data_IF_151229504467
#
_entry.id   IF_151229504467
#
_cell.length_a   1.000
_cell.length_b   1.000
_cell.length_c   1.000
_cell.angle_alpha   90.00
_cell.angle_beta   90.00
_cell.angle_gamma   90.00
#
_symmetry.space_group_name_H-M   'P 1'
#
loop_
_entity.id
_entity.type
_entity.pdbx_description
1 polymer ?
#
# COMPACT_ATOMS: atom_id res chain seq x y z
N UNK A 1 -21.66 -2.35 -10.89
CA UNK A 1 -21.91 -1.95 -10.20
C UNK A 1 -21.03 -0.80 -10.36
N UNK A 2 -21.61 0.37 -10.69
CA UNK A 2 -20.88 1.96 -11.06
C UNK A 2 -19.43 2.21 -10.16
N UNK A 3 -18.76 3.23 -10.59
CA UNK A 3 -17.76 3.71 -9.81
C UNK A 3 -18.41 5.21 -8.87
N UNK A 4 -18.50 5.30 -7.88
CA UNK A 4 -18.95 6.76 -7.52
C UNK A 4 -18.17 7.87 -7.70
N UNK A 5 -17.75 8.18 -8.84
CA UNK A 5 -17.42 9.63 -9.43
C UNK A 5 -18.05 10.41 -9.60
N UNK A 6 -17.32 11.72 -8.96
CA UNK A 6 -17.58 13.27 -9.18
C UNK A 6 -16.39 14.02 -10.06
N UNK A 7 -16.41 14.49 -10.53
CA UNK A 7 -15.33 16.20 -10.90
C UNK A 7 -15.54 16.97 -9.93
N UNK A 8 -14.56 17.47 -9.95
CA UNK A 8 -13.78 18.71 -8.56
C UNK A 8 -12.79 19.41 -8.93
N UNK A 9 -12.80 21.05 -8.30
CA UNK A 9 -11.73 21.89 -8.46
C UNK A 9 -10.86 21.29 -6.76
N UNK A 10 -9.42 21.72 -6.78
CA UNK A 10 -8.97 21.07 -5.81
C UNK A 10 -8.35 22.59 -5.15
N UNK A 11 -9.01 22.44 -3.41
CA UNK A 11 -9.32 23.83 -2.82
C UNK A 11 -7.99 24.39 -2.47
N UNK A 12 -7.28 22.89 -1.70
CA UNK A 12 -6.30 23.22 -1.08
C UNK A 12 -5.60 21.89 -0.79
N UNK A 13 -4.27 22.29 -0.74
CA UNK A 13 -2.90 21.39 -0.95
C UNK A 13 -2.52 21.61 1.09
N UNK A 14 -2.97 20.42 1.90
CA UNK A 14 -3.25 20.60 3.04
C UNK A 14 -1.48 20.02 3.75
N UNK A 15 -0.91 18.82 2.92
CA UNK A 15 0.12 18.30 3.11
C UNK A 15 0.37 17.29 1.67
N UNK A 16 1.81 17.89 1.04
CA UNK A 16 2.57 16.94 0.03
C UNK A 16 3.58 16.50 0.65
N UNK A 17 3.42 14.92 0.36
CA UNK A 17 4.13 14.11 0.75
C UNK A 17 5.50 13.22 -1.02
N UNK A 18 6.18 12.68 -0.30
CA UNK A 18 6.65 12.07 -2.33
C UNK A 18 5.28 11.02 -2.83
N UNK A 19 4.79 10.59 -2.36
CA UNK A 19 3.49 9.33 -2.38
C UNK A 19 2.44 9.28 -2.32
N UNK A 20 1.92 10.62 -1.09
CA UNK A 20 1.13 10.57 -0.69
C UNK A 20 0.55 12.27 -0.74
N UNK A 21 -0.64 13.21 -0.95
CA UNK A 21 -1.03 14.20 -0.68
C UNK A 21 -2.05 14.14 -0.07
N UNK A 22 -2.44 15.11 0.64
CA UNK A 22 -3.80 15.45 1.31
C UNK A 22 -4.24 16.60 1.08
N UNK A 23 -5.50 16.37 0.46
CA UNK A 23 -5.46 18.33 -0.42
C UNK A 23 -7.18 18.29 0.28
N UNK A 24 -7.87 19.50 -0.47
CA UNK A 24 -9.18 19.51 -0.55
C UNK A 24 -9.54 19.41 -1.76
N UNK A 25 -11.10 18.85 -2.43
CA UNK A 25 -11.74 19.03 -3.56
C UNK A 25 -13.18 19.90 -3.18
N UNK A 26 -13.14 21.03 -3.52
CA UNK A 26 -14.56 22.06 -3.32
C UNK A 26 -14.44 21.31 -1.70
N UNK A 27 -13.74 22.19 -1.32
CA UNK A 27 -13.73 21.95 0.30
C UNK A 27 -13.89 20.48 0.96
N UNK A 28 -13.83 19.37 0.64
CA UNK A 28 -14.12 18.34 1.10
C UNK A 28 -12.65 17.50 1.00
N UNK A 29 -12.49 17.26 2.22
CA UNK A 29 -10.91 16.33 2.70
C UNK A 29 -10.83 14.83 1.69
N UNK A 30 -9.42 15.09 0.90
CA UNK A 30 -9.86 14.19 -0.18
C UNK A 30 -8.20 13.74 -0.04
N UNK A 31 -7.62 12.12 -0.34
CA UNK A 31 -6.52 11.82 -0.69
C UNK A 31 -6.07 11.53 -2.00
N UNK A 32 -4.67 12.18 -2.51
CA UNK A 32 -4.16 11.76 -3.58
C UNK A 32 -2.77 11.28 -3.91
N UNK A 33 -2.98 10.18 -4.84
CA UNK A 33 -1.42 9.49 -4.84
C UNK A 33 -0.51 9.94 -6.36
N UNK A 34 0.38 10.73 -5.95
CA UNK A 34 1.01 11.26 -7.38
C UNK A 34 1.36 10.33 -8.40
N UNK A 35 2.13 9.30 -7.83
CA UNK A 35 2.99 8.19 -8.59
C UNK A 35 1.71 7.89 -9.34
N UNK A 36 0.55 7.17 -8.86
CA UNK A 36 -0.77 7.26 -9.89
C UNK A 36 -1.28 7.56 -10.98
N UNK A 37 -1.38 9.48 -10.10
CA UNK A 37 -2.36 10.66 -10.39
C UNK A 37 -1.91 11.26 -11.26
N UNK A 38 -0.46 11.82 -10.92
CA UNK A 38 0.18 12.91 -11.24
C UNK A 38 0.52 13.87 -10.09
N UNK A 39 0.96 15.12 -9.70
CA UNK A 39 1.05 16.40 -9.24
C UNK A 39 -0.21 16.47 -8.72
N UNK A 40 -0.01 17.60 -8.24
CA UNK A 40 -1.51 17.98 -7.72
C UNK A 40 -1.19 19.42 -6.78
N UNK A 41 -2.02 20.67 -7.89
CA UNK A 41 -1.95 21.83 -7.04
C UNK A 41 -3.38 22.30 -7.46
N UNK A 42 -3.43 23.49 -6.03
CA UNK A 42 -4.91 24.10 -6.23
C UNK A 42 -5.52 24.62 -7.24
N UNK A 43 -6.33 24.48 -7.87
CA UNK A 43 -6.99 25.19 -9.08
C UNK A 43 -7.17 23.54 -10.04
N UNK A 44 -6.53 22.86 -9.62
CA UNK A 44 -6.66 21.66 -10.71
C UNK A 44 -8.22 20.98 -10.88
N UNK A 45 -8.33 20.61 -12.16
CA UNK A 45 -9.90 19.92 -12.30
C UNK A 45 -9.19 18.51 -11.93
N UNK A 46 -10.32 17.52 -11.62
CA UNK A 46 -10.10 16.40 -10.55
C UNK A 46 -11.32 15.08 -11.42
N UNK A 47 -11.26 14.04 -10.99
CA UNK A 47 -12.29 13.22 -10.98
C UNK A 47 -12.06 12.65 -9.48
N UNK A 48 -12.63 12.45 -8.25
CA UNK A 48 -12.86 11.99 -7.37
C UNK A 48 -13.68 10.83 -7.21
N UNK A 49 -13.21 9.62 -6.41
CA UNK A 49 -14.24 8.92 -6.05
C UNK A 49 -14.95 8.99 -4.18
N UNK A 50 -15.77 9.52 -4.28
CA UNK A 50 -16.43 10.01 -2.78
C UNK A 50 -17.05 8.58 -1.96
N UNK A 51 -17.48 7.29 -2.71
CA UNK A 51 -18.19 6.32 -2.04
C UNK A 51 -18.02 5.72 -0.21
N UNK A 52 -16.95 5.54 -0.40
CA UNK A 52 -16.22 5.24 0.91
C UNK A 52 -16.86 6.45 2.15
N UNK A 53 -16.47 7.67 1.79
CA UNK A 53 -17.12 8.12 2.54
C UNK A 53 -18.19 8.82 2.55
N UNK A 54 -19.18 8.99 1.36
CA UNK A 54 -20.80 8.74 1.84
C UNK A 54 -21.02 7.55 2.73
N UNK A 55 -20.88 6.38 2.27
CA UNK A 55 -21.14 5.25 3.36
C UNK A 55 -20.43 5.29 4.65
N UNK A 56 -19.43 6.52 5.27
CA UNK A 56 -19.24 6.78 6.31
C UNK A 56 -18.24 5.46 6.81
N UNK A 57 -17.96 4.11 5.90
CA UNK A 57 -16.75 3.69 5.85
C UNK A 57 -15.40 4.05 6.12
N UNK A 58 -14.92 3.00 7.09
CA UNK A 58 -13.47 3.60 7.41
C UNK A 58 -12.93 4.84 8.16
N UNK A 59 -12.07 4.59 8.85
CA UNK A 59 -11.79 6.15 10.08
C UNK A 59 -11.01 7.22 9.17
N UNK A 60 -11.00 7.00 8.06
CA UNK A 60 -10.34 8.22 6.72
C UNK A 60 -11.60 9.46 7.06
N UNK A 61 -12.42 9.37 6.36
CA UNK A 61 -13.55 10.40 6.23
C UNK A 61 -12.93 11.51 4.98
N UNK A 62 -12.83 11.15 4.12
CA UNK A 62 -11.82 11.60 2.57
C UNK A 62 -12.62 10.61 1.76
N UNK A 63 -12.72 11.57 0.65
CA UNK A 63 -12.24 11.07 -0.76
C UNK A 63 -11.39 10.58 -1.47
N UNK A 64 -11.39 9.57 -2.26
CA UNK A 64 -9.94 9.13 -2.79
C UNK A 64 -9.65 10.09 -4.38
N UNK A 65 -8.60 10.93 -4.69
CA UNK A 65 -8.40 11.54 -6.46
C UNK A 65 -8.62 10.42 -7.30
N UNK A 66 -9.36 10.26 -7.56
CA UNK A 66 -9.33 9.01 -9.19
C UNK A 66 -8.47 9.17 -10.21
N UNK A 67 -8.47 11.01 -10.99
CA UNK A 67 -7.55 11.05 -11.98
C UNK A 67 -7.86 12.54 -11.98
N UNK A 68 -6.10 13.20 -12.18
CA UNK A 68 -6.25 14.76 -12.09
C UNK A 68 -6.38 14.61 -14.17
N UNK A 69 -7.38 16.18 -14.07
CA UNK A 69 -7.66 15.88 -15.17
C UNK A 69 -6.82 17.14 -16.46
N UNK A 70 -6.32 17.89 -15.70
CA UNK A 70 -5.82 19.34 -15.42
C UNK A 70 -4.28 18.71 -16.24
N UNK A 71 -3.62 17.80 -15.16
CA UNK A 71 -2.38 17.26 -15.44
C UNK A 71 -1.52 15.97 -15.18
N UNK A 72 -2.36 15.18 -15.04
CA UNK A 72 -2.32 13.86 -14.93
C UNK A 72 -2.60 13.11 -15.74
N UNK A 73 -3.28 13.54 -17.11
CA UNK A 73 -3.28 12.94 -18.06
C UNK A 73 -2.34 13.28 -19.17
N UNK A 74 -1.77 11.75 -19.86
CA UNK A 74 -0.95 11.52 -20.85
C UNK A 74 0.47 11.39 -19.59
N UNK A 75 0.60 11.02 -18.49
CA UNK A 75 1.51 10.46 -17.67
C UNK A 75 2.37 9.27 -18.54
N UNK A 76 3.97 9.25 -18.78
CA UNK A 76 4.12 8.01 -18.93
C UNK A 76 4.48 6.96 -17.96
N UNK A 77 4.27 5.85 -18.35
CA UNK A 77 4.70 4.87 -17.28
C UNK A 77 5.89 4.84 -17.01
N UNK A 78 6.00 4.21 -15.68
CA UNK A 78 7.44 3.74 -14.95
C UNK A 78 8.42 3.06 -16.26
N UNK A 79 9.68 3.81 -16.33
CA UNK A 79 10.65 3.00 -16.89
C UNK A 79 11.35 1.71 -16.54
N UNK A 80 11.29 0.77 -17.62
CA UNK A 80 10.94 -0.80 -17.40
C UNK A 80 10.02 -1.27 -16.78
N UNK A 81 8.59 -0.60 -16.56
CA UNK A 81 7.64 -1.56 -16.09
C UNK A 81 7.23 -2.66 -17.24
N UNK A 82 7.26 -3.90 -16.81
CA UNK A 82 6.75 -4.55 -17.51
C UNK A 82 5.24 -5.78 -17.14
N UNK A 83 5.16 -5.27 -15.85
CA UNK A 83 3.82 -6.28 -14.68
C UNK A 83 2.63 -5.47 -14.64
N UNK A 84 1.59 -5.62 -15.13
CA UNK A 84 0.01 -4.91 -14.41
C UNK A 84 -0.18 -5.06 -13.36
N UNK A 85 -0.28 -4.43 -12.76
CA UNK A 85 -1.46 -4.05 -11.10
C UNK A 85 -2.37 -3.63 -11.89
N UNK A 86 -3.48 -4.53 -10.85
CA UNK A 86 -4.97 -4.49 -10.97
C UNK A 86 -5.05 -4.84 -12.53
N UNK A 87 -5.01 -5.72 -12.77
CA UNK A 87 -4.99 -5.77 -14.52
C UNK A 87 -7.04 -6.09 -14.95
N UNK A 88 -6.91 -5.41 -16.21
CA UNK A 88 -7.90 -5.06 -16.85
C UNK A 88 -9.48 -4.90 -15.86
N UNK A 89 -8.57 -3.85 -14.92
CA UNK A 89 -9.74 -3.13 -14.00
C UNK A 89 -9.42 -1.27 -14.23
N UNK A 90 -10.76 -0.60 -14.31
CA UNK A 90 -10.48 0.91 -14.87
C UNK A 90 -9.02 1.71 -13.89
N UNK A 91 -8.88 1.14 -13.03
CA UNK A 91 -7.04 1.47 -12.24
C UNK A 91 -6.19 0.90 -13.19
N UNK A 92 -5.67 -0.02 -13.40
CA UNK A 92 -4.94 -0.51 -14.10
C UNK A 92 -3.61 0.05 -14.44
N UNK A 93 -2.59 0.09 -13.84
CA UNK A 93 -1.27 0.49 -13.93
C UNK A 93 0.09 -0.67 -14.23
N UNK A 94 0.59 -0.03 -15.20
CA UNK A 94 2.36 -0.48 -15.19
C UNK A 94 3.15 -0.18 -14.15
N UNK A 95 3.88 -1.27 -13.78
CA UNK A 95 4.82 -1.08 -12.57
C UNK A 95 6.17 -2.06 -12.62
N UNK A 96 7.16 -1.55 -12.24
CA UNK A 96 8.18 -3.07 -11.89
C UNK A 96 8.13 -3.76 -10.68
N UNK A 97 7.95 -4.78 -10.86
CA UNK A 97 8.72 -6.05 -9.69
C UNK A 97 9.76 -6.22 -9.50
N UNK A 98 9.88 -6.56 -7.70
CA UNK A 98 11.38 -7.02 -7.47
C UNK A 98 11.69 -8.16 -7.50
N UNK A 99 10.81 -8.97 -7.97
CA UNK A 99 11.50 -10.11 -9.00
C UNK A 99 11.90 -10.77 -10.16
N UNK A 100 11.82 -9.28 -10.55
CA UNK A 100 12.48 -8.86 -11.92
C UNK A 100 14.21 -8.47 -11.63
N UNK A 101 14.44 -8.31 -10.41
CA UNK A 101 15.61 -7.67 -10.47
C UNK A 101 16.95 -8.59 -10.63
N UNK A 102 16.39 -10.41 -10.12
CA UNK A 102 17.26 -11.01 -10.08
C UNK A 102 16.28 -12.47 -9.13
N UNK A 103 17.21 -13.47 -9.22
CA UNK A 103 17.36 -14.75 -8.32
C UNK A 103 16.32 -14.41 -6.98
N UNK A 104 15.68 -15.17 -6.77
CA UNK A 104 15.24 -15.16 -5.02
C UNK A 104 15.95 -16.81 -4.46
N UNK A 105 15.98 -16.51 -3.18
CA UNK A 105 15.96 -17.51 -2.26
C UNK A 105 15.08 -18.31 -2.24
N UNK A 106 15.27 -19.48 -2.45
CA UNK A 106 13.87 -20.89 -1.78
C UNK A 106 13.36 -21.00 -0.80
N UNK A 107 14.10 -20.38 0.45
CA UNK A 107 13.64 -20.74 1.54
C UNK A 107 14.28 -19.29 2.54
N UNK A 108 13.40 -19.47 3.36
CA UNK A 108 13.88 -18.03 4.42
C UNK A 108 14.87 -18.00 5.60
N UNK A 109 15.66 -19.46 5.57
CA UNK A 109 16.82 -19.56 6.57
C UNK A 109 16.69 -19.15 7.89
N UNK A 110 15.43 -19.19 8.26
CA UNK A 110 14.96 -19.42 9.56
C UNK A 110 15.05 -17.23 10.03
N UNK A 111 14.71 -16.70 9.19
CA UNK A 111 13.98 -15.27 8.94
C UNK A 111 12.79 -15.11 9.89
N UNK A 112 12.42 -14.71 10.78
CA UNK A 112 11.09 -14.88 11.25
C UNK A 112 9.81 -14.17 10.35
N UNK A 113 8.93 -14.69 10.36
CA UNK A 113 7.76 -13.92 9.85
C UNK A 113 6.91 -13.60 10.82
N UNK A 114 7.08 -12.16 11.39
CA UNK A 114 5.01 -11.52 12.52
C UNK A 114 4.41 -11.29 11.57
N UNK A 115 3.16 -11.76 12.13
CA UNK A 115 1.85 -11.96 11.07
C UNK A 115 1.41 -10.77 12.38
N UNK A 116 0.41 -9.49 11.86
CA UNK A 116 -0.23 -8.92 12.55
C UNK A 116 -1.77 -8.89 11.81
N UNK A 117 -2.88 -9.10 12.55
CA UNK A 117 -3.54 -9.54 12.06
C UNK A 117 -4.71 -8.00 11.96
N UNK A 118 -4.03 -7.47 12.64
CA UNK A 118 -4.30 -5.43 12.79
C UNK A 118 -3.51 -4.74 12.28
N UNK A 119 -3.55 -3.76 11.44
CA UNK A 119 -2.42 -3.05 10.84
C UNK A 119 -2.06 -1.50 12.30
N UNK A 120 -2.51 -1.66 13.39
CA UNK A 120 -2.29 -1.22 14.61
C UNK A 120 -1.15 -1.82 15.02
N UNK A 121 -0.94 -3.33 15.19
CA UNK A 121 -0.09 -3.90 15.46
C UNK A 121 1.55 -3.98 15.47
N UNK A 122 1.68 -3.33 14.22
CA UNK A 122 2.74 -3.16 13.14
C UNK A 122 3.64 -2.12 14.06
N UNK A 123 3.23 -0.83 15.05
CA UNK A 123 3.98 -0.15 15.48
C UNK A 123 4.36 -0.73 16.85
N UNK A 124 3.74 -1.49 17.89
CA UNK A 124 4.10 -2.17 18.94
C UNK A 124 5.08 -3.57 18.61
N UNK A 125 4.80 -4.24 17.46
CA UNK A 125 5.91 -4.89 16.86
C UNK A 125 7.23 -4.40 16.24
N UNK A 126 7.20 -3.49 15.79
CA UNK A 126 8.54 -3.03 14.99
C UNK A 126 8.99 -2.35 16.41
N UNK A 127 8.66 -2.07 16.70
CA UNK A 127 8.79 -1.06 18.91
C UNK A 127 9.55 -2.49 19.46
N UNK A 128 8.97 -3.89 19.41
CA UNK A 128 9.57 -4.65 20.04
C UNK A 128 10.97 -5.44 19.28
N UNK A 129 10.62 -5.21 18.26
CA UNK A 129 12.03 -5.98 17.24
C UNK A 129 13.32 -4.91 17.11
N UNK A 130 13.36 -3.68 17.57
CA UNK A 130 14.24 -2.41 17.62
C UNK A 130 15.51 -3.06 17.68
N UNK A 131 16.66 -2.50 17.25
CA UNK A 131 17.81 -2.76 16.93
C UNK A 131 17.91 -4.30 16.04
N UNK A 132 17.17 -4.96 15.16
CA UNK A 132 16.82 -5.70 14.07
C UNK A 132 16.73 -4.92 12.79
N UNK A 133 17.03 -5.38 11.62
CA UNK A 133 16.47 -4.72 10.33
C UNK A 133 15.49 -5.26 9.67
N UNK A 134 14.26 -4.72 10.18
CA UNK A 134 12.98 -5.15 9.95
C UNK A 134 12.45 -4.80 8.19
N UNK A 135 11.96 -5.47 7.45
CA UNK A 135 11.01 -5.07 6.57
C UNK A 135 10.03 -5.46 6.75
N UNK A 136 8.94 -4.33 6.96
CA UNK A 136 7.42 -4.03 6.98
C UNK A 136 6.86 -4.89 5.45
N UNK A 137 6.06 -5.74 5.39
CA UNK A 137 5.38 -6.37 3.98
C UNK A 137 3.62 -6.12 4.16
N UNK A 138 2.96 -5.32 3.43
CA UNK A 138 1.78 -5.16 3.47
C UNK A 138 0.90 -6.18 2.27
N UNK A 139 0.39 -6.64 2.29
CA UNK A 139 -0.67 -7.71 2.07
C UNK A 139 -2.08 -7.01 1.83
N UNK A 140 -2.79 -7.68 0.99
CA UNK A 140 -4.04 -7.60 0.51
C UNK A 140 -5.30 -7.93 2.47
N UNK A 141 -6.39 -6.83 1.74
CA UNK A 141 -7.54 -6.92 3.53
C UNK A 141 -7.48 -5.73 3.45
N UNK A 142 -6.65 -4.68 3.08
CA UNK A 142 -7.33 -3.22 4.00
C UNK A 142 -6.97 -2.20 2.80
N UNK A 143 -6.00 -1.20 2.78
CA UNK A 143 -5.83 -0.59 1.99
C UNK A 143 -4.87 -1.00 0.85
N UNK A 144 -4.95 -0.64 -0.39
CA UNK A 144 -3.73 -1.13 -1.20
C UNK A 144 -2.73 0.09 -1.19
N UNK A 145 -2.71 1.38 -1.43
CA UNK A 145 -1.87 1.70 -1.20
C UNK A 145 -1.08 1.50 0.00
N UNK A 146 0.69 1.55 -0.10
CA UNK A 146 1.12 1.66 1.14
C UNK A 146 1.42 2.45 1.71
N UNK A 147 1.87 3.38 1.20
CA UNK A 147 1.92 5.11 1.40
C UNK A 147 1.06 5.79 2.26
N UNK A 148 -0.19 5.45 1.89
CA UNK A 148 -1.47 6.12 2.92
C UNK A 148 -1.05 5.73 4.50
N UNK A 149 -0.48 4.70 5.15
CA UNK A 149 -0.05 4.50 6.58
C UNK A 149 1.26 5.64 7.01
N UNK A 150 0.76 6.80 7.73
CA UNK A 150 1.33 7.50 9.26
C UNK A 150 2.26 6.28 9.24
N UNK A 151 1.77 5.14 9.95
CA UNK A 151 2.42 4.68 11.10
C UNK A 151 3.76 4.29 10.57
N UNK A 152 3.80 3.42 9.25
CA UNK A 152 4.48 2.83 8.29
C UNK A 152 5.69 4.17 7.89
N UNK A 153 5.36 5.27 7.72
CA UNK A 153 6.46 6.44 7.65
C UNK A 153 7.07 6.47 8.64
N UNK A 154 6.47 6.77 10.08
CA UNK A 154 6.93 7.43 11.02
C UNK A 154 8.05 6.32 11.40
N UNK A 155 8.28 4.78 11.46
CA UNK A 155 8.66 3.71 11.65
C UNK A 155 10.02 3.97 11.05
N UNK A 156 9.61 3.80 9.73
CA UNK A 156 10.59 3.83 8.82
C UNK A 156 11.49 5.61 9.26
N UNK A 157 11.26 6.50 9.38
CA UNK A 157 11.09 7.88 9.60
C UNK A 157 12.53 7.88 11.24
N UNK A 158 12.21 6.72 12.04
CA UNK A 158 12.42 6.46 13.20
C UNK A 158 13.89 5.52 13.39
N UNK A 159 14.16 4.40 11.91
CA UNK A 159 14.59 3.47 11.54
C UNK A 159 14.49 1.93 12.49
N UNK A 160 12.92 2.29 12.24
CA UNK A 160 12.34 0.95 13.49
C UNK A 160 11.70 -0.31 11.98
N UNK A 161 11.87 0.51 10.73
CA UNK A 161 11.32 -0.22 9.79
C UNK A 161 12.42 0.33 8.35
N UNK A 162 12.97 -0.91 7.95
CA UNK A 162 14.07 -0.27 6.69
C UNK A 162 13.85 -0.36 5.55
N UNK A 163 12.55 -0.35 5.10
CA UNK A 163 11.74 -0.57 3.91
C UNK A 163 10.12 -1.30 4.32
N UNK A 164 9.43 -0.74 2.77
CA UNK A 164 7.95 -1.24 2.97
C UNK A 164 8.07 -1.83 1.96
N UNK A 165 7.29 -3.25 1.36
CA UNK A 165 6.94 -3.85 0.94
C UNK A 165 5.22 -4.15 0.19
N UNK A 166 5.23 -3.81 -0.68
CA UNK A 166 3.79 -4.10 -1.30
C UNK A 166 3.40 -5.48 -1.95
N UNK A 167 2.83 -5.69 -1.47
CA UNK A 167 2.47 -7.10 -1.73
C UNK A 167 1.27 -7.27 -2.59
N UNK A 168 0.81 -7.49 -4.33
CA UNK A 168 -0.19 -7.38 -5.20
C UNK A 168 -1.15 -7.92 -4.15
N UNK A 169 -2.52 -7.03 -4.42
CA UNK A 169 -3.13 -6.07 -4.99
C UNK A 169 -2.63 -4.65 -4.48
N UNK A 170 -1.77 -5.02 -3.21
CA UNK A 170 -1.54 -3.66 -3.04
C UNK A 170 -0.44 -3.24 -4.01
N UNK A 171 0.24 -2.02 -3.84
CA UNK A 171 1.29 -0.74 -4.42
C UNK A 171 1.18 0.16 -3.90
N UNK A 172 2.87 0.91 -4.13
CA UNK A 172 2.86 2.04 -4.15
C UNK A 172 3.75 2.10 -2.53
N UNK A 173 4.84 1.28 -2.34
CA UNK A 173 5.61 0.45 -1.69
C UNK A 173 6.93 1.12 -1.66
N UNK A 174 8.00 0.82 -0.74
CA UNK A 174 9.40 0.85 -1.79
C UNK A 174 9.71 0.39 -2.72
N UNK A 175 9.67 -0.60 -2.83
CA UNK A 175 9.26 -1.77 -3.36
C UNK A 175 8.28 -2.71 -2.94
N UNK A 176 7.76 -3.55 -5.04
CA UNK A 176 6.66 -4.00 -4.90
C UNK A 176 6.75 -5.57 -5.04
N UNK A 177 5.87 -6.25 -5.03
CA UNK A 177 6.40 -7.70 -5.33
C UNK A 177 4.70 -7.70 -5.78
N UNK A 178 4.78 -9.21 -6.93
CA UNK A 178 3.55 -10.30 -7.13
C UNK A 178 3.34 -11.09 -5.85
N UNK A 179 3.88 -11.74 -4.90
CA UNK A 179 3.31 -12.53 -3.86
C UNK A 179 4.20 -11.69 -2.68
N UNK A 180 3.62 -12.61 -1.36
CA UNK A 180 4.56 -12.85 -0.02
C UNK A 180 5.78 -13.59 -0.12
N UNK A 181 5.52 -14.55 -1.23
CA UNK A 181 6.95 -15.66 -1.11
C UNK A 181 7.95 -14.71 -1.49
N UNK A 182 7.51 -13.94 -2.56
CA UNK A 182 8.59 -13.48 -3.03
C UNK A 182 9.09 -12.30 -2.31
N UNK A 183 8.00 -11.56 -2.00
CA UNK A 183 8.33 -10.09 -0.77
C UNK A 183 9.54 -10.76 0.49
N UNK A 184 9.37 -12.42 1.37
CA UNK A 184 10.01 -12.79 2.34
C UNK A 184 11.21 -13.27 1.94
N UNK A 185 11.54 -13.39 0.38
CA UNK A 185 12.43 -14.14 -0.19
C UNK A 185 13.20 -12.73 -0.92
N UNK A 186 12.91 -11.89 -0.87
CA UNK A 186 13.63 -10.54 -1.30
C UNK A 186 13.79 -10.22 -0.04
N UNK A 187 13.09 -9.89 1.45
CA UNK A 187 13.67 -9.71 2.57
C UNK A 187 15.11 -10.09 2.86
N UNK A 188 14.84 -11.60 2.61
CA UNK A 188 16.22 -12.40 3.33
C UNK A 188 17.78 -11.97 2.23
N UNK A 189 17.26 -12.00 0.81
CA UNK A 189 18.08 -11.88 -0.02
C UNK A 189 18.85 -10.12 0.55
N UNK A 190 17.82 -9.29 0.66
CA UNK A 190 18.29 -7.72 1.02
C UNK A 190 18.73 -7.53 2.47
N UNK A 191 19.05 -9.05 3.23
CA UNK A 191 19.45 -9.00 4.59
C UNK A 191 18.81 -8.54 5.63
N UNK A 192 17.78 -8.66 5.61
CA UNK A 192 16.86 -8.01 6.29
C UNK A 192 16.31 -9.52 7.99
N UNK A 193 16.73 -8.73 9.12
CA UNK A 193 16.76 -9.94 10.33
C UNK A 193 15.22 -10.36 10.86
N UNK A 194 14.51 -9.99 10.23
CA UNK A 194 12.79 -9.95 10.49
C UNK A 194 11.92 -9.11 9.78
N UNK A 195 10.73 -10.29 9.17
CA UNK A 195 9.34 -9.45 8.39
C UNK A 195 8.19 -9.27 9.14
N UNK A 196 7.63 -8.17 9.32
CA UNK A 196 6.43 -7.74 9.75
C UNK A 196 5.69 -7.86 8.96
N UNK A 197 4.49 -8.95 8.88
CA UNK A 197 3.82 -8.95 7.84
C UNK A 197 2.02 -8.13 7.75
N UNK A 198 1.70 -7.39 7.41
CA UNK A 198 0.61 -6.97 7.87
C UNK A 198 -0.70 -6.83 6.97
N UNK A 199 -1.96 -6.74 7.19
CA UNK A 199 -3.22 -5.91 6.07
C UNK A 199 -2.84 -4.75 6.52
N UNK A 200 -3.00 -3.52 5.18
CA UNK A 200 -3.07 -2.19 5.34
C UNK A 200 -4.27 -1.47 6.57
N UNK A 201 -4.14 -0.32 6.90
CA UNK A 201 -5.31 0.14 7.60
C UNK A 201 -6.73 0.06 6.66
N UNK A 202 -7.44 0.20 7.08
CA UNK A 202 -9.06 0.30 6.74
C UNK A 202 -9.76 -1.22 6.49
N UNK A 203 -8.90 -1.69 7.53
CA UNK A 203 -9.50 -3.45 6.89
C UNK A 203 -10.69 -3.96 6.76
N UNK A 204 -11.22 -4.21 5.55
CA UNK A 204 -12.17 -5.12 5.17
C UNK A 204 -13.08 -5.65 6.04
N UNK A 205 -14.30 -5.49 6.06
CA UNK A 205 -15.12 -6.37 6.65
C UNK A 205 -16.41 -5.91 6.55
N UNK A 206 -17.40 -7.17 6.53
CA UNK A 206 -18.48 -7.66 6.49
C UNK A 206 -19.37 -7.96 7.86
N UNK A 207 -18.46 -7.50 9.05
CA UNK A 207 -18.99 -7.78 10.38
C UNK A 207 -19.43 -9.61 10.65
N UNK A 208 -18.82 -10.51 9.90
CA UNK A 208 -18.97 -11.89 9.72
C UNK A 208 -17.71 -12.29 10.07
N UNK A 209 -17.79 -13.44 10.51
CA UNK A 209 -16.15 -14.49 10.91
C UNK A 209 -15.63 -14.88 9.23
N UNK A 210 -16.17 -14.66 7.96
CA UNK A 210 -15.85 -15.43 6.86
C UNK A 210 -15.34 -14.09 5.84
N UNK A 211 -15.39 -12.50 5.93
CA UNK A 211 -15.85 -11.18 5.41
C UNK A 211 -14.71 -10.66 6.02
N UNK A 212 -13.98 -10.92 6.20
CA UNK A 212 -12.44 -10.29 7.24
C UNK A 212 -11.11 -9.99 6.14
N UNK A 213 -10.38 -9.12 6.06
CA UNK A 213 -9.53 -9.05 5.48
C UNK A 213 -8.31 -9.33 5.75
N UNK A 214 -7.86 -9.87 7.60
CA UNK A 214 -6.97 -10.76 7.92
C UNK A 214 -7.05 -11.67 7.57
N UNK A 215 -7.95 -12.64 6.63
CA UNK A 215 -8.03 -13.36 6.29
C UNK A 215 -6.99 -13.69 5.31
N UNK A 216 -6.59 -12.63 4.44
CA UNK A 216 -5.78 -12.75 3.54
C UNK A 216 -4.07 -13.20 4.18
N UNK A 217 -3.97 -13.08 5.28
CA UNK A 217 -2.42 -13.62 6.68
C UNK A 217 -2.58 -15.12 6.37
N UNK A 218 -4.00 -16.17 6.24
CA UNK A 218 -3.62 -17.40 6.06
C UNK A 218 -2.60 -17.91 5.17
N UNK A 219 -3.04 -17.40 4.10
CA UNK A 219 -1.81 -17.43 2.80
C UNK A 219 -0.68 -17.12 3.37
N UNK A 220 -0.43 -15.87 4.02
CA UNK A 220 0.93 -15.66 4.20
C UNK A 220 2.05 -16.58 5.39
N UNK A 221 0.87 -16.69 6.23
CA UNK A 221 1.64 -17.69 7.08
C UNK A 221 1.92 -19.51 6.61
N UNK A 222 0.99 -19.71 6.00
CA UNK A 222 1.16 -20.88 4.81
C UNK A 222 2.36 -20.77 3.89
N UNK A 223 2.86 -19.83 3.42
CA UNK A 223 3.83 -19.35 2.81
C UNK A 223 5.12 -19.26 3.84
N UNK A 224 5.21 -18.65 5.05
CA UNK A 224 6.33 -18.46 5.63
C UNK A 224 6.62 -19.92 5.93
N UNK A 225 5.82 -20.35 7.21
CA UNK A 225 6.20 -22.06 7.14
C UNK A 225 6.23 -22.48 6.28
N UNK A 226 5.98 -22.82 4.63
CA UNK A 226 6.53 -23.39 3.73
C UNK A 226 7.94 -23.14 3.38
N UNK A 227 8.24 -21.85 3.26
CA UNK A 227 10.00 -21.27 3.16
C UNK A 227 10.82 -21.66 4.19
N UNK A 228 10.22 -22.01 5.65
CA UNK A 228 11.50 -22.24 6.81
C UNK A 228 11.74 -20.99 7.38
N UNK A 229 10.29 -19.81 7.39
CA UNK A 229 10.26 -18.64 8.43
C UNK A 229 9.55 -18.56 9.12
#
# INVERSE_FOLDING_TARGET
MPLGLRRGTVTAVVEALDCLVRLEVDGIPCVAYPRLTGEVEVGDEVLVNEQARQLELGSGGFDILYANLTRGIGLEAEEGAHVMALPYTPGQVALRRAEEDGELPAALGGVPVVLCTLHSQVVPVCAALAGLRVAYVQVAGGALPVSLSDAVRVLKERGLVGVAVAVAPCLDGDVDCVTSAAAFAWAVREGYDAVVCAVGPGIAGTGSALGHGALALADAANVAGALGG
#
